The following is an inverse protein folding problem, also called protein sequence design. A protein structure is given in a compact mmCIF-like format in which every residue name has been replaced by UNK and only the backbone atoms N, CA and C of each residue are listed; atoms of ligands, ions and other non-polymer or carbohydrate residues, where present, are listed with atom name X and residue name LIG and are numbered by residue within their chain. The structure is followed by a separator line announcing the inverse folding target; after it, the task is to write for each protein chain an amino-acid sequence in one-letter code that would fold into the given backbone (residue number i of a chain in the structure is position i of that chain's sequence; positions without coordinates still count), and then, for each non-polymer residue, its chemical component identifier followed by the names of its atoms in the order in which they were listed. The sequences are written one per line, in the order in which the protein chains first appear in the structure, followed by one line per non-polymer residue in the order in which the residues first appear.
data_IF_258349843361
#
_entry.id   IF_258349843361
#
_cell.length_a   1.000
_cell.length_b   1.000
_cell.length_c   1.000
_cell.angle_alpha   90.00
_cell.angle_beta   90.00
_cell.angle_gamma   90.00
#
_symmetry.space_group_name_H-M   'P 1'
#
loop_
_entity.id
_entity.type
_entity.pdbx_description
1 polymer ?
#
# COMPACT_ATOMS: atom_id res chain seq x y z
N UNK A 1 -20.84 -9.52 -4.12
CA UNK A 1 -21.25 -7.75 -4.32
C UNK A 1 -20.40 -7.03 -5.27
N UNK A 2 -20.13 -7.24 -6.86
CA UNK A 2 -19.11 -6.51 -6.95
C UNK A 2 -19.44 -5.05 -7.38
N UNK A 3 -18.71 -4.30 -6.96
CA UNK A 3 -18.99 -2.74 -6.84
C UNK A 3 -18.63 -2.25 -7.91
N UNK A 4 -17.32 -2.62 -8.88
CA UNK A 4 -17.20 -1.13 -10.43
C UNK A 4 -16.81 -2.29 -11.47
N UNK A 5 -17.63 -2.52 -12.22
CA UNK A 5 -17.44 -3.21 -13.55
C UNK A 5 -17.14 -2.48 -14.22
N UNK A 6 -15.64 -1.70 -14.69
CA UNK A 6 -15.16 -0.53 -15.77
C UNK A 6 -14.92 -1.88 -17.05
N UNK A 7 -16.12 -1.73 -17.99
CA UNK A 7 -16.49 -2.12 -19.29
C UNK A 7 -15.92 -1.64 -20.20
N UNK A 8 -14.82 -1.45 -20.59
CA UNK A 8 -14.48 -0.08 -21.63
C UNK A 8 -15.13 -1.14 -23.15
N UNK A 9 -16.28 -1.17 -24.13
CA UNK A 9 -16.36 -2.13 -25.12
C UNK A 9 -15.66 -1.64 -26.45
N UNK A 10 -14.58 -2.10 -26.55
CA UNK A 10 -14.10 -2.21 -27.84
C UNK A 10 -14.94 -1.90 -29.78
N UNK A 11 -15.57 -1.30 -30.29
CA UNK A 11 -16.58 -1.88 -30.89
C UNK A 11 -15.82 -2.25 -32.19
N UNK A 12 -14.54 -2.03 -32.22
CA UNK A 12 -13.57 -3.12 -33.65
C UNK A 12 -13.40 -4.45 -33.66
N UNK A 13 -13.56 -4.19 -32.42
CA UNK A 13 -12.88 -6.02 -31.77
C UNK A 13 -13.97 -6.85 -31.28
N UNK A 14 -15.02 -6.33 -30.56
CA UNK A 14 -15.80 -7.15 -29.85
C UNK A 14 -15.08 -7.72 -28.80
N UNK A 15 -14.14 -7.27 -28.32
CA UNK A 15 -13.30 -7.64 -26.79
C UNK A 15 -13.44 -6.51 -25.79
N UNK A 16 -14.17 -7.06 -24.87
CA UNK A 16 -14.36 -6.48 -23.72
C UNK A 16 -13.20 -6.70 -22.82
N UNK A 17 -12.65 -5.69 -22.58
CA UNK A 17 -11.21 -6.05 -21.59
C UNK A 17 -11.94 -5.63 -20.42
N UNK A 18 -12.80 -7.06 -19.54
CA UNK A 18 -13.37 -6.62 -18.38
C UNK A 18 -11.96 -7.14 -17.49
N UNK A 19 -11.16 -6.07 -16.96
CA UNK A 19 -10.39 -6.38 -16.07
C UNK A 19 -11.00 -6.56 -14.85
N UNK A 20 -11.49 -7.53 -14.04
CA UNK A 20 -11.91 -8.46 -13.01
C UNK A 20 -10.96 -8.35 -11.71
N UNK A 21 -11.00 -7.43 -11.08
CA UNK A 21 -10.41 -7.19 -10.03
C UNK A 21 -10.97 -8.16 -8.45
N UNK A 22 -10.41 -9.52 -9.28
CA UNK A 22 -10.51 -10.75 -8.01
C UNK A 22 -9.70 -10.53 -6.97
N UNK A 23 -10.30 -9.57 -6.10
CA UNK A 23 -9.53 -10.30 -4.87
C UNK A 23 -9.87 -10.98 -3.71
N UNK A 24 -8.81 -11.66 -4.18
CA UNK A 24 -8.91 -12.81 -3.43
C UNK A 24 -8.44 -13.42 -1.78
N UNK A 25 -8.76 -13.55 -1.14
CA UNK A 25 -8.37 -13.79 0.62
C UNK A 25 -6.48 -13.64 0.27
N UNK A 26 -5.94 -14.70 -0.58
CA UNK A 26 -4.53 -14.72 -0.33
C UNK A 26 -4.15 -13.40 -0.86
N UNK A 27 -4.28 -12.45 -1.84
CA UNK A 27 -4.56 -11.35 -2.39
C UNK A 27 -3.97 -10.51 -0.98
N UNK A 28 -5.35 -9.94 -0.37
CA UNK A 28 -5.41 -9.23 1.32
C UNK A 28 -4.30 -9.94 1.87
N UNK A 29 -3.96 -11.04 2.10
CA UNK A 29 -2.69 -11.24 3.42
C UNK A 29 -1.34 -11.54 2.80
N UNK A 30 -0.93 -11.34 1.41
CA UNK A 30 0.42 -10.87 1.02
C UNK A 30 0.53 -9.30 0.96
N UNK A 31 -0.90 -8.21 0.73
CA UNK A 31 -0.76 -7.39 0.36
C UNK A 31 -0.30 -6.49 2.06
N UNK A 32 -1.26 -7.13 2.73
CA UNK A 32 -1.39 -6.89 3.71
C UNK A 32 0.40 -6.90 4.79
N UNK A 33 0.70 -8.34 4.19
CA UNK A 33 2.08 -8.64 5.16
C UNK A 33 3.16 -7.56 4.27
N UNK A 34 2.83 -7.44 2.66
CA UNK A 34 3.71 -6.46 2.20
C UNK A 34 4.13 -5.51 2.73
N UNK A 35 3.03 -4.39 3.13
CA UNK A 35 2.87 -3.32 3.42
C UNK A 35 3.55 -2.96 4.92
N UNK A 36 3.03 -3.90 6.26
CA UNK A 36 3.46 -4.05 7.39
C UNK A 36 5.13 -4.19 7.29
N UNK A 37 5.41 -5.46 6.57
CA UNK A 37 7.18 -5.19 6.11
C UNK A 37 7.83 -4.15 5.68
N UNK A 38 7.14 -3.62 4.46
CA UNK A 38 7.60 -2.30 4.34
C UNK A 38 7.86 -1.08 5.17
N UNK A 39 6.33 -0.65 5.93
CA UNK A 39 6.06 -0.02 6.53
C UNK A 39 6.95 0.44 7.98
N UNK A 40 7.31 -0.83 8.61
CA UNK A 40 8.36 -1.20 9.64
C UNK A 40 9.64 -0.75 9.45
N UNK A 41 9.91 -1.42 7.85
CA UNK A 41 11.40 -1.49 7.46
C UNK A 41 11.87 0.31 7.66
N UNK A 42 10.65 1.02 6.41
CA UNK A 42 11.02 2.44 6.18
C UNK A 42 10.93 3.32 7.96
N UNK A 43 10.08 2.63 8.71
CA UNK A 43 9.83 3.81 10.14
C UNK A 43 10.89 3.22 11.08
N UNK A 44 11.39 2.19 10.93
CA UNK A 44 12.45 1.38 12.28
C UNK A 44 13.76 2.87 12.43
N UNK A 45 14.35 2.64 11.25
CA UNK A 45 15.46 3.27 10.97
C UNK A 45 15.25 5.04 11.67
N UNK A 46 14.14 5.69 11.03
CA UNK A 46 14.32 7.43 11.83
C UNK A 46 13.94 6.83 13.41
N UNK A 47 13.07 5.94 13.64
CA UNK A 47 12.15 5.52 15.05
C UNK A 47 13.50 5.42 16.42
N UNK A 48 14.86 4.72 15.55
CA UNK A 48 15.93 4.26 16.27
C UNK A 48 16.83 5.62 16.37
N UNK A 49 17.10 6.43 15.55
CA UNK A 49 17.64 7.60 15.65
C UNK A 49 17.23 8.47 16.78
N UNK A 50 15.42 8.47 16.25
CA UNK A 50 14.67 9.96 17.33
C UNK A 50 14.95 9.18 18.64
N UNK A 51 15.16 8.16 19.17
CA UNK A 51 14.71 7.42 20.61
C UNK A 51 16.48 7.49 20.69
N UNK A 52 17.79 7.80 20.22
CA UNK A 52 18.91 7.93 20.61
C UNK A 52 19.21 9.98 20.92
N UNK A 53 17.73 10.50 20.35
CA UNK A 53 18.14 11.96 20.74
C UNK A 53 18.17 12.59 22.17
N UNK A 54 19.29 13.35 22.26
CA UNK A 54 18.95 13.76 23.19
C UNK A 54 17.94 15.07 23.79
N UNK A 55 17.16 15.28 24.71
CA UNK A 55 15.87 15.77 24.71
C UNK A 55 16.38 17.58 24.50
N UNK A 56 17.45 17.79 24.47
CA UNK A 56 17.85 19.29 24.79
C UNK A 56 17.88 19.67 23.07
N UNK A 57 18.55 18.26 22.08
CA UNK A 57 18.68 18.75 20.61
C UNK A 57 17.20 18.59 20.01
N UNK A 58 16.26 17.42 20.64
CA UNK A 58 14.91 17.71 20.15
C UNK A 58 13.95 18.73 20.18
N UNK A 59 14.48 19.37 21.18
CA UNK A 59 13.31 20.93 21.26
C UNK A 59 13.89 22.02 20.27
N UNK A 60 15.22 22.03 20.29
CA UNK A 60 16.32 22.99 19.92
C UNK A 60 15.60 23.15 18.36
N UNK A 61 15.30 21.74 17.99
CA UNK A 61 15.32 21.51 16.26
C UNK A 61 13.83 21.89 15.87
N UNK A 62 12.58 21.63 16.58
CA UNK A 62 11.35 22.60 16.58
C UNK A 62 11.01 23.73 16.28
#
# INVERSE_FOLDING_TARGET
MQLITVSTMNFQTFSELAFSFTLTPAIISQTLFFALVMGLTGGILPAVRAARMTIVDALRTG
#
